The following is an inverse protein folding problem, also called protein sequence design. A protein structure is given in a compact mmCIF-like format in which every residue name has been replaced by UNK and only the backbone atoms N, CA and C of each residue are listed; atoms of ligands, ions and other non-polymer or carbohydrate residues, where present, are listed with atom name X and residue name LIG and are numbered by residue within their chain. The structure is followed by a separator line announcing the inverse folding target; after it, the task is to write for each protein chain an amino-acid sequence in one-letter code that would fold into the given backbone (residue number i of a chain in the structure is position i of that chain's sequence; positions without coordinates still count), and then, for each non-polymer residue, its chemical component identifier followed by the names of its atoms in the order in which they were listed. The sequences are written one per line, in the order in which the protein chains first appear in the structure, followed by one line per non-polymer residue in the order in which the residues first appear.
data_IF_973185912932
#
_entry.id   IF_973185912932
#
_cell.length_a   1.000
_cell.length_b   1.000
_cell.length_c   1.000
_cell.angle_alpha   90.00
_cell.angle_beta   90.00
_cell.angle_gamma   90.00
#
_symmetry.space_group_name_H-M   'P 1'
#
loop_
_entity.id
_entity.type
_entity.pdbx_description
1 polymer ?
#
# COMPACT_ATOMS: atom_id res chain seq x y z
N UNK A 1 119.84 31.95 26.14
CA UNK A 1 121.54 31.39 25.74
C UNK A 1 121.49 30.28 26.96
N UNK A 2 122.42 29.05 26.82
CA UNK A 2 122.81 28.16 27.69
C UNK A 2 122.70 27.77 28.83
N UNK A 3 122.60 26.87 29.49
CA UNK A 3 122.69 26.38 30.68
C UNK A 3 121.60 26.02 32.06
N UNK A 4 121.04 24.59 32.49
CA UNK A 4 122.06 23.47 32.88
C UNK A 4 120.74 22.50 33.27
N UNK A 5 121.30 21.29 33.85
CA UNK A 5 120.84 19.77 33.58
C UNK A 5 120.60 19.58 35.07
N UNK A 6 120.00 18.21 35.00
CA UNK A 6 120.50 17.59 36.15
C UNK A 6 119.82 15.97 35.99
N UNK A 7 120.61 14.72 36.28
CA UNK A 7 120.67 13.11 35.91
C UNK A 7 120.50 12.36 36.71
N UNK A 8 119.86 11.20 36.19
CA UNK A 8 119.58 9.99 37.05
C UNK A 8 118.42 9.36 37.72
N UNK A 9 117.29 8.50 37.34
CA UNK A 9 117.97 7.22 36.58
C UNK A 9 117.53 6.16 37.44
N UNK A 10 116.69 5.01 36.71
CA UNK A 10 116.90 3.65 37.01
C UNK A 10 115.60 3.31 36.49
N UNK A 11 116.00 2.15 35.18
CA UNK A 11 115.58 1.05 34.94
C UNK A 11 114.85 -0.19 35.68
N UNK A 12 113.62 -0.76 35.51
CA UNK A 12 112.98 -1.75 35.63
C UNK A 12 111.90 -2.60 34.72
N UNK A 13 112.22 -2.89 33.35
CA UNK A 13 110.91 -3.75 32.94
C UNK A 13 111.45 -5.13 33.52
N UNK A 14 110.46 -6.33 33.27
CA UNK A 14 110.33 -7.57 33.16
C UNK A 14 109.05 -7.50 32.16
N UNK A 15 109.38 -9.27 31.97
CA UNK A 15 109.56 -9.02 30.15
C UNK A 15 107.72 -9.92 30.18
N UNK A 16 107.87 -9.72 28.75
CA UNK A 16 106.59 -10.23 27.63
C UNK A 16 106.24 -11.34 28.27
N UNK A 17 104.85 -11.57 28.32
CA UNK A 17 103.97 -12.72 28.03
C UNK A 17 103.19 -12.83 26.92
N UNK A 18 103.61 -13.95 26.24
CA UNK A 18 102.94 -14.06 24.80
C UNK A 18 101.93 -14.85 25.28
N UNK A 19 100.40 -14.39 25.29
CA UNK A 19 99.47 -14.80 25.04
C UNK A 19 98.74 -15.30 23.62
N UNK A 20 98.35 -16.32 23.18
CA UNK A 20 97.35 -16.39 21.43
C UNK A 20 96.67 -15.49 21.23
N UNK A 21 96.20 -15.68 20.53
CA UNK A 21 95.11 -14.78 19.31
C UNK A 21 93.90 -15.52 19.85
N UNK A 22 92.94 -15.11 21.04
CA UNK A 22 91.93 -15.47 20.94
C UNK A 22 90.90 -14.95 19.48
N UNK A 23 90.64 -16.08 18.25
CA UNK A 23 89.73 -15.89 17.02
C UNK A 23 87.85 -15.47 17.77
N UNK A 24 87.75 -14.13 17.76
CA UNK A 24 86.45 -14.25 18.17
C UNK A 24 85.37 -14.11 16.56
N UNK A 25 84.46 -15.39 16.27
CA UNK A 25 83.96 -15.76 15.77
C UNK A 25 82.83 -14.53 15.63
N UNK A 26 82.88 -14.16 14.37
CA UNK A 26 81.23 -13.18 13.91
C UNK A 26 80.38 -13.77 14.20
N UNK A 27 78.97 -12.87 15.01
CA UNK A 27 77.69 -13.33 15.26
C UNK A 27 76.74 -13.19 14.05
N UNK A 28 76.14 -13.65 13.66
CA UNK A 28 75.32 -13.42 12.35
C UNK A 28 74.26 -12.08 12.85
N UNK A 29 74.27 -11.10 12.49
CA UNK A 29 73.01 -9.80 12.35
C UNK A 29 71.31 -10.58 12.44
N UNK A 30 70.89 -11.13 13.82
CA UNK A 30 69.73 -11.84 14.23
C UNK A 30 68.40 -10.37 12.86
N UNK A 31 68.08 -11.11 12.07
CA UNK A 31 66.97 -10.86 11.37
C UNK A 31 66.08 -10.45 12.18
N UNK A 32 65.82 -8.84 12.24
CA UNK A 32 64.07 -8.08 13.22
C UNK A 32 63.15 -8.59 12.57
N UNK A 33 62.30 -9.17 13.68
CA UNK A 33 60.89 -9.94 13.08
C UNK A 33 60.60 -8.32 12.86
N UNK A 34 59.85 -8.68 11.28
CA UNK A 34 58.60 -8.25 10.37
C UNK A 34 57.72 -7.15 11.32
N UNK A 35 58.03 -6.42 11.46
CA UNK A 35 56.79 -5.47 11.84
C UNK A 35 55.17 -6.11 11.90
N UNK A 36 54.47 -6.44 12.32
CA UNK A 36 53.25 -7.25 11.88
C UNK A 36 52.26 -6.11 11.83
N UNK A 37 51.89 -6.31 10.36
CA UNK A 37 50.78 -5.63 9.52
C UNK A 37 49.50 -5.45 10.00
N UNK A 38 48.85 -5.98 11.31
CA UNK A 38 47.83 -6.37 12.04
C UNK A 38 47.51 -4.79 11.98
N UNK A 39 48.27 -3.93 12.61
CA UNK A 39 47.38 -2.70 12.98
C UNK A 39 47.28 -1.74 12.02
N UNK A 40 47.47 -2.15 10.94
CA UNK A 40 47.04 -1.26 9.90
C UNK A 40 45.69 -2.04 8.97
N UNK A 41 45.82 -3.66 8.92
CA UNK A 41 44.78 -4.06 8.67
C UNK A 41 43.48 -3.87 9.61
N UNK A 42 43.63 -3.74 11.07
CA UNK A 42 42.58 -3.79 11.54
C UNK A 42 41.91 -1.95 11.48
N UNK A 43 43.46 -1.06 11.36
CA UNK A 43 42.93 -0.14 10.94
C UNK A 43 41.89 0.81 9.51
N UNK A 44 42.04 -0.35 8.54
CA UNK A 44 41.69 -0.03 7.56
C UNK A 44 40.54 -1.11 7.70
N UNK A 45 40.04 -2.33 8.31
CA UNK A 45 38.62 -2.55 8.49
C UNK A 45 38.04 -1.26 9.69
N UNK A 46 38.23 -0.88 10.22
CA UNK A 46 37.55 0.21 10.97
C UNK A 46 37.09 1.39 10.31
N UNK A 47 37.89 1.84 9.52
CA UNK A 47 37.84 2.56 8.42
C UNK A 47 36.68 2.21 7.45
N UNK A 48 36.79 0.90 6.95
CA UNK A 48 35.59 0.78 6.21
C UNK A 48 34.42 0.48 6.74
N UNK A 49 34.28 0.09 7.74
CA UNK A 49 33.10 -0.57 8.94
C UNK A 49 32.40 1.21 8.73
N UNK A 50 33.17 2.15 9.76
CA UNK A 50 32.71 3.67 9.74
C UNK A 50 32.11 4.07 8.12
N UNK A 51 32.97 3.88 7.38
CA UNK A 51 32.35 3.91 6.03
C UNK A 51 31.22 3.58 5.69
N UNK A 52 31.06 2.20 5.76
CA UNK A 52 29.70 1.83 5.37
C UNK A 52 28.66 2.61 6.34
N UNK A 53 28.95 2.68 7.93
CA UNK A 53 28.37 3.45 8.36
C UNK A 53 27.29 4.57 8.64
N UNK A 54 27.99 5.24 7.85
CA UNK A 54 27.95 6.81 7.52
C UNK A 54 27.31 6.68 5.73
N UNK A 55 27.39 5.95 5.03
CA UNK A 55 26.69 5.41 3.85
C UNK A 55 25.33 4.50 4.53
N UNK A 56 25.34 4.11 5.34
CA UNK A 56 24.32 3.32 5.55
C UNK A 56 23.39 4.63 6.11
N UNK A 57 24.13 5.57 6.92
CA UNK A 57 23.09 7.06 7.25
C UNK A 57 22.71 7.71 6.54
N UNK A 58 23.26 7.63 5.05
CA UNK A 58 22.57 8.82 4.01
C UNK A 58 21.69 8.06 3.43
N UNK A 59 22.21 6.42 2.98
CA UNK A 59 20.90 5.20 2.55
C UNK A 59 19.83 5.43 3.08
N UNK A 60 19.77 5.60 4.56
CA UNK A 60 18.86 5.21 5.28
C UNK A 60 17.56 5.93 5.62
N UNK A 61 17.89 7.26 4.89
CA UNK A 61 16.99 8.11 5.44
C UNK A 61 15.65 8.12 4.45
N UNK A 62 14.67 8.52 4.81
CA UNK A 62 13.34 7.82 3.93
C UNK A 62 13.34 9.13 3.35
N UNK A 63 13.05 9.31 1.91
CA UNK A 63 12.36 9.83 0.88
C UNK A 63 11.24 10.92 1.51
N UNK A 64 12.12 12.89 1.78
CA UNK A 64 10.97 13.34 2.22
C UNK A 64 9.53 13.59 1.76
N UNK A 65 9.62 13.19 0.27
CA UNK A 65 8.40 13.20 -0.08
C UNK A 65 7.37 12.36 0.77
N UNK A 66 8.32 11.06 0.68
CA UNK A 66 7.02 10.48 1.38
C UNK A 66 6.75 10.47 2.79
N UNK A 67 7.85 11.41 3.31
CA UNK A 67 7.07 11.45 5.00
C UNK A 67 6.18 12.41 4.45
N UNK A 68 6.48 13.45 3.58
CA UNK A 68 5.26 14.96 3.54
C UNK A 68 4.21 13.86 3.09
N UNK A 69 4.00 13.17 2.69
CA UNK A 69 2.34 12.56 2.41
C UNK A 69 2.21 11.52 3.09
N UNK A 70 3.10 11.09 4.05
CA UNK A 70 2.39 10.13 5.26
C UNK A 70 1.71 11.52 6.29
N UNK A 71 3.28 12.48 6.28
CA UNK A 71 2.06 13.20 7.52
C UNK A 71 1.13 14.07 7.28
N UNK A 72 1.00 14.26 5.85
CA UNK A 72 -0.27 14.68 4.96
C UNK A 72 -1.60 14.11 5.38
N UNK A 73 -1.35 12.91 5.46
CA UNK A 73 -2.51 12.04 5.31
C UNK A 73 -2.98 11.50 6.52
N UNK A 74 -1.66 11.48 8.16
CA UNK A 74 -1.74 11.39 9.24
C UNK A 74 -2.71 12.73 9.83
N UNK A 75 -2.26 13.77 9.45
CA UNK A 75 -2.68 14.78 9.99
C UNK A 75 -4.52 14.83 9.60
N UNK A 76 -4.70 14.76 8.56
CA UNK A 76 -6.16 14.96 7.21
C UNK A 76 -6.95 13.68 8.59
N UNK A 77 -6.59 11.84 8.59
CA UNK A 77 -6.95 10.91 9.62
C UNK A 77 -7.82 11.80 11.10
N UNK A 78 -6.39 11.78 11.44
CA UNK A 78 -6.70 12.67 13.10
C UNK A 78 -7.30 13.88 12.47
N UNK A 79 -7.21 14.93 11.69
CA UNK A 79 -8.78 15.80 11.65
C UNK A 79 -9.85 15.17 11.35
N UNK A 80 -10.20 14.22 10.69
CA UNK A 80 -11.27 13.89 10.81
C UNK A 80 -11.99 12.88 11.56
N UNK A 81 -11.33 12.58 12.41
CA UNK A 81 -11.53 11.54 13.63
C UNK A 81 -12.39 12.13 14.54
N UNK A 82 -12.26 13.87 14.08
CA UNK A 82 -12.18 14.55 15.61
C UNK A 82 -13.96 15.62 14.73
N UNK A 83 -13.67 15.58 13.45
CA UNK A 83 -13.75 16.75 12.87
C UNK A 83 -14.77 16.06 11.42
N UNK A 84 -16.51 15.65 11.10
CA UNK A 84 -16.65 15.28 10.07
C UNK A 84 -15.65 15.59 9.01
N UNK A 85 -15.42 15.27 7.76
CA UNK A 85 -14.90 15.87 6.35
C UNK A 85 -16.04 16.03 5.83
N UNK A 86 -16.29 16.96 4.61
CA UNK A 86 -16.97 17.36 4.35
C UNK A 86 -16.88 16.50 2.97
N UNK A 87 -17.82 16.36 1.83
CA UNK A 87 -17.99 15.42 0.45
C UNK A 87 -16.45 15.41 0.01
N UNK A 88 -16.35 16.88 -0.34
CA UNK A 88 -15.12 17.32 -1.40
C UNK A 88 -13.61 17.52 -0.59
N UNK A 89 -14.01 17.21 0.79
CA UNK A 89 -12.62 16.72 1.47
C UNK A 89 -12.39 14.64 1.70
N UNK A 90 -13.67 14.32 1.44
CA UNK A 90 -13.42 13.18 1.66
C UNK A 90 -12.84 12.46 -0.05
N UNK A 91 -13.45 13.22 -1.31
CA UNK A 91 -13.04 13.19 -2.64
C UNK A 91 -11.56 13.42 -3.05
N UNK A 92 -10.89 14.41 -2.10
CA UNK A 92 -9.80 15.00 -2.31
C UNK A 92 -8.93 14.45 -1.52
N UNK A 93 -9.12 13.72 -0.09
CA UNK A 93 -8.59 12.74 0.76
C UNK A 93 -8.07 11.32 -0.38
N UNK A 94 -9.28 10.82 -0.48
CA UNK A 94 -9.08 9.89 -1.73
C UNK A 94 -7.95 10.03 -2.33
N UNK A 95 -8.47 10.91 -3.72
CA UNK A 95 -7.23 11.23 -4.54
C UNK A 95 -5.71 10.90 -4.31
N UNK A 96 -5.40 11.76 -2.99
CA UNK A 96 -3.81 11.64 -2.35
C UNK A 96 -3.92 10.85 -1.94
N UNK A 97 -4.66 9.92 -1.37
CA UNK A 97 -4.30 8.22 -0.89
C UNK A 97 -4.27 7.08 -1.98
N UNK A 98 -4.54 7.27 -2.94
CA UNK A 98 -4.67 6.87 -4.58
C UNK A 98 -3.24 7.16 -5.00
N UNK A 99 -3.09 8.40 -5.21
CA UNK A 99 -1.72 9.19 -5.89
C UNK A 99 -0.56 8.13 -4.77
N UNK A 100 -0.90 8.27 -3.50
CA UNK A 100 0.09 7.71 -2.30
C UNK A 100 0.42 6.55 -2.71
N UNK A 101 -0.40 5.55 -2.82
CA UNK A 101 -0.17 4.32 -2.75
C UNK A 101 0.40 3.80 -4.37
N UNK A 102 -0.38 4.60 -5.36
CA UNK A 102 0.42 4.03 -6.42
C UNK A 102 2.00 4.37 -6.74
N UNK A 103 2.76 5.20 -5.84
CA UNK A 103 3.87 6.07 -6.17
C UNK A 103 4.92 5.33 -4.62
N UNK A 104 4.29 4.89 -3.70
CA UNK A 104 4.47 4.28 -2.64
C UNK A 104 4.35 2.90 -2.17
N UNK A 105 3.71 1.96 -2.35
CA UNK A 105 2.98 0.74 -2.11
C UNK A 105 4.00 0.12 -2.48
N UNK A 106 3.89 -0.60 -1.36
CA UNK A 106 5.46 -2.29 -1.58
C UNK A 106 6.88 -1.48 -1.57
N UNK A 107 6.49 -0.26 -0.67
CA UNK A 107 8.26 0.21 -0.47
C UNK A 107 8.39 -0.58 0.67
N UNK A 108 9.42 -1.04 0.93
CA UNK A 108 9.70 -1.79 2.31
C UNK A 108 10.99 -1.27 3.18
N UNK A 109 11.19 -0.16 2.58
CA UNK A 109 12.47 0.63 3.58
C UNK A 109 12.27 0.61 4.87
N UNK A 110 13.57 0.42 5.68
CA UNK A 110 12.94 0.22 6.68
C UNK A 110 13.25 1.19 7.75
N UNK A 111 13.59 2.52 6.85
CA UNK A 111 12.86 3.87 7.36
C UNK A 111 11.17 4.14 7.40
N UNK A 112 10.48 3.74 5.94
CA UNK A 112 9.10 3.81 5.56
C UNK A 112 8.29 2.94 7.03
N UNK A 113 8.84 2.19 7.61
CA UNK A 113 8.01 1.26 9.04
C UNK A 113 7.70 2.22 9.87
N UNK A 114 8.13 3.65 10.27
CA UNK A 114 7.74 4.08 11.16
C UNK A 114 6.33 4.69 10.79
N UNK A 115 6.70 5.08 9.92
CA UNK A 115 5.21 6.16 9.05
C UNK A 115 4.18 5.24 8.31
N UNK A 116 4.15 4.26 7.94
CA UNK A 116 3.36 3.12 7.75
C UNK A 116 3.33 2.64 8.96
N UNK A 117 3.29 2.44 10.11
CA UNK A 117 2.54 2.15 11.37
C UNK A 117 1.81 3.48 12.03
N UNK A 118 2.65 4.32 11.99
CA UNK A 118 1.77 5.74 12.19
C UNK A 118 0.43 6.34 11.63
N UNK A 119 0.59 6.12 10.18
CA UNK A 119 -0.64 5.93 9.45
C UNK A 119 -1.31 4.95 10.17
N UNK A 120 -1.48 3.63 9.76
CA UNK A 120 -2.36 2.79 10.53
C UNK A 120 -2.57 2.95 12.23
N UNK A 121 -1.95 3.48 12.82
CA UNK A 121 -2.48 4.24 13.82
C UNK A 121 -3.35 5.15 13.97
N UNK A 122 -3.23 5.74 13.31
CA UNK A 122 -3.99 6.83 12.70
C UNK A 122 -5.74 6.34 11.84
N UNK A 123 -5.31 5.33 11.16
CA UNK A 123 -6.28 4.59 10.17
C UNK A 123 -7.22 3.87 11.25
N UNK A 124 -6.88 3.25 12.43
CA UNK A 124 -7.67 2.59 13.66
C UNK A 124 -8.19 3.54 14.15
N UNK A 125 -7.28 4.46 14.31
CA UNK A 125 -8.35 5.78 15.64
C UNK A 125 -9.30 6.33 15.31
N UNK A 126 -9.32 6.78 13.68
CA UNK A 126 -10.38 7.30 12.84
C UNK A 126 -11.74 5.81 12.59
N UNK A 127 -11.35 4.53 12.36
CA UNK A 127 -12.27 3.57 12.54
C UNK A 127 -12.77 3.48 13.75
N UNK A 128 -12.09 3.74 14.78
CA UNK A 128 -12.73 3.76 16.33
C UNK A 128 -13.88 4.99 16.49
N UNK A 129 -13.22 6.29 16.10
CA UNK A 129 -14.06 7.06 16.17
C UNK A 129 -15.66 7.04 15.10
N UNK A 130 -15.21 6.00 14.03
CA UNK A 130 -16.99 6.18 13.34
C UNK A 130 -17.02 4.95 13.80
N UNK A 131 -16.77 4.01 14.60
CA UNK A 131 -17.15 2.65 14.85
C UNK A 131 -18.69 2.03 14.69
N UNK A 132 -19.63 3.27 15.10
CA UNK A 132 -21.35 2.84 14.62
C UNK A 132 -21.48 2.68 13.40
N UNK A 133 -21.05 3.67 12.51
CA UNK A 133 -21.05 3.97 11.18
C UNK A 133 -20.69 2.85 10.50
N UNK A 134 -19.44 2.37 10.76
CA UNK A 134 -19.15 1.12 10.35
C UNK A 134 -19.65 -0.05 10.34
N UNK A 135 -19.91 -0.15 11.85
CA UNK A 135 -21.16 -1.69 12.08
C UNK A 135 -22.02 -1.59 11.15
N UNK A 136 -22.83 -0.65 11.02
CA UNK A 136 -23.60 -0.27 10.32
C UNK A 136 -23.47 -0.52 8.55
N UNK A 137 -22.56 0.60 8.00
CA UNK A 137 -22.19 -0.34 6.63
C UNK A 137 -21.98 -1.53 6.68
N UNK A 138 -21.39 -2.09 7.33
CA UNK A 138 -20.69 -3.87 7.31
C UNK A 138 -21.94 -4.70 7.30
N UNK A 139 -22.98 -4.30 8.09
CA UNK A 139 -24.32 -5.30 8.32
C UNK A 139 -24.81 -4.96 7.16
N UNK A 140 -25.00 -3.83 6.19
CA UNK A 140 -25.95 -3.91 5.24
C UNK A 140 -24.85 -4.58 4.11
N UNK A 141 -23.63 -4.53 3.87
CA UNK A 141 -23.01 -5.37 3.20
C UNK A 141 -23.33 -7.16 3.26
N UNK A 142 -23.43 -7.30 4.36
CA UNK A 142 -23.61 -8.77 4.85
C UNK A 142 -25.09 -9.00 4.56
N UNK A 143 -26.10 -8.55 4.91
CA UNK A 143 -27.53 -8.29 4.48
C UNK A 143 -27.51 -8.21 2.92
N UNK A 144 -26.82 -7.63 2.19
CA UNK A 144 -27.03 -7.88 0.99
C UNK A 144 -26.45 -8.94 0.20
N UNK A 145 -25.30 -9.65 0.69
CA UNK A 145 -24.37 -10.63 0.56
C UNK A 145 -25.55 -12.00 1.06
N UNK A 146 -26.17 -12.22 1.78
CA UNK A 146 -26.90 -12.84 2.15
C UNK A 146 -28.14 -13.25 1.45
N UNK A 147 -28.84 -11.60 1.17
CA UNK A 147 -29.74 -11.74 0.09
C UNK A 147 -29.32 -12.35 -1.46
N UNK A 148 -28.12 -12.11 -1.49
CA UNK A 148 -27.52 -12.52 -2.85
C UNK A 148 -26.99 -14.24 -2.75
N UNK A 149 -26.86 -14.94 -2.00
CA UNK A 149 -26.54 -16.35 -1.60
C UNK A 149 -28.01 -17.33 -1.46
N UNK A 150 -29.02 -16.49 -1.02
CA UNK A 150 -30.38 -16.62 -0.72
C UNK A 150 -30.95 -17.11 -1.59
N UNK A 151 -31.15 -15.97 -2.70
CA UNK A 151 -31.92 -16.21 -3.88
C UNK A 151 -31.17 -16.45 -5.49
N UNK A 152 -30.11 -16.72 -5.10
CA UNK A 152 -29.44 -17.31 -6.63
C UNK A 152 -29.68 -16.55 -7.73
N UNK A 153 -30.48 -18.05 -8.52
CA UNK A 153 -30.45 -17.25 -10.33
C UNK A 153 -32.26 -16.72 -9.97
N UNK A 154 -32.51 -16.45 -8.79
CA UNK A 154 -34.12 -16.36 -9.09
C UNK A 154 -34.71 -15.01 -8.45
N UNK A 155 -34.12 -13.93 -8.98
CA UNK A 155 -34.22 -12.29 -8.35
C UNK A 155 -35.44 -11.56 -8.59
N UNK A 156 -36.33 -12.16 -7.91
CA UNK A 156 -37.49 -11.05 -8.50
C UNK A 156 -37.63 -9.25 -8.11
N UNK A 157 -38.40 -8.70 -8.74
CA UNK A 157 -38.46 -7.47 -8.87
C UNK A 157 -38.55 -6.46 -7.41
N UNK A 158 -39.13 -7.10 -6.64
CA UNK A 158 -39.11 -6.57 -5.01
C UNK A 158 -38.00 -6.71 -4.25
N UNK A 159 -37.46 -8.26 -4.85
CA UNK A 159 -36.15 -8.52 -4.13
C UNK A 159 -35.18 -7.56 -4.28
N UNK A 160 -35.04 -7.49 -6.26
CA UNK A 160 -34.20 -6.22 -6.77
C UNK A 160 -34.60 -4.90 -5.96
N UNK A 161 -35.74 -4.54 -5.77
CA UNK A 161 -35.77 -3.00 -5.09
C UNK A 161 -34.73 -3.11 -3.50
N UNK A 162 -35.06 -4.49 -2.90
CA UNK A 162 -34.77 -4.30 -1.46
C UNK A 162 -33.13 -4.10 -1.72
N UNK A 163 -32.48 -4.78 -2.57
CA UNK A 163 -31.42 -4.92 -2.65
C UNK A 163 -30.70 -3.35 -3.09
N UNK A 164 -31.25 -2.76 -4.01
CA UNK A 164 -31.10 -1.14 -4.37
C UNK A 164 -31.27 -0.32 -3.59
N UNK A 165 -32.24 -0.59 -2.59
CA UNK A 165 -32.68 0.45 -1.29
C UNK A 165 -31.18 0.32 -0.15
N UNK A 166 -31.00 -0.83 -0.29
CA UNK A 166 -29.90 -0.85 0.82
C UNK A 166 -28.32 -0.92 0.15
N UNK A 167 -28.17 -1.08 -1.04
CA UNK A 167 -26.59 -0.36 -2.18
C UNK A 167 -27.07 1.10 -2.13
N UNK A 168 -28.01 1.89 -2.45
CA UNK A 168 -28.17 3.31 -1.96
C UNK A 168 -27.67 3.48 -0.82
N UNK A 169 -28.55 3.00 0.34
CA UNK A 169 -27.90 3.08 1.79
C UNK A 169 -26.58 3.19 2.08
N UNK A 170 -25.79 2.43 1.60
CA UNK A 170 -24.70 1.83 1.75
C UNK A 170 -23.46 2.54 1.65
N UNK A 171 -24.19 3.07 -0.01
CA UNK A 171 -23.48 4.29 -0.76
C UNK A 171 -23.27 5.66 0.43
N UNK A 172 -24.68 5.90 0.74
CA UNK A 172 -24.60 7.33 1.34
C UNK A 172 -23.59 7.43 2.92
N UNK A 173 -24.01 6.16 3.08
CA UNK A 173 -23.16 6.00 4.49
C UNK A 173 -21.37 5.90 4.02
N UNK A 174 -20.74 5.19 2.94
CA UNK A 174 -19.81 5.29 2.89
C UNK A 174 -19.24 6.13 1.84
N UNK A 175 -20.04 7.51 1.35
CA UNK A 175 -19.59 8.66 0.64
C UNK A 175 -19.11 9.67 2.12
N UNK A 176 -19.47 9.41 3.00
CA UNK A 176 -19.18 10.56 4.48
C UNK A 176 -17.72 10.16 4.94
N UNK A 177 -17.17 9.19 4.63
CA UNK A 177 -15.99 8.26 5.21
C UNK A 177 -15.04 8.72 4.07
N UNK A 178 -13.38 9.13 4.62
CA UNK A 178 -12.14 8.99 4.02
C UNK A 178 -11.59 7.96 3.64
N UNK A 179 -11.65 6.92 4.63
CA UNK A 179 -11.44 5.84 4.32
C UNK A 179 -12.05 4.19 5.31
N UNK A 180 -12.22 3.55 4.57
CA UNK A 180 -13.25 2.16 5.12
C UNK A 180 -12.55 1.06 5.79
N UNK A 181 -12.93 0.53 6.72
CA UNK A 181 -12.39 -0.67 7.73
C UNK A 181 -12.11 -1.70 6.69
N UNK A 182 -10.94 -2.60 6.73
CA UNK A 182 -10.38 -3.85 5.77
C UNK A 182 -11.70 -4.83 5.74
N UNK A 183 -12.74 -5.16 6.59
CA UNK A 183 -13.46 -6.09 6.34
C UNK A 183 -14.80 -5.23 5.34
N UNK A 184 -14.89 -3.95 5.53
CA UNK A 184 -16.15 -3.30 4.46
C UNK A 184 -15.47 -3.62 2.89
N UNK A 185 -14.16 -3.00 3.04
CA UNK A 185 -13.61 -2.78 1.83
C UNK A 185 -13.65 -4.79 1.14
N UNK A 186 -13.84 -6.00 1.64
CA UNK A 186 -13.59 -6.94 1.33
C UNK A 186 -14.75 -7.20 0.42
N UNK A 187 -16.04 -7.11 1.79
CA UNK A 187 -17.49 -7.37 1.37
C UNK A 187 -17.79 -6.52 0.02
N UNK A 188 -17.92 -5.19 0.19
CA UNK A 188 -17.53 -4.17 -1.23
C UNK A 188 -16.92 -5.07 -2.31
N UNK A 189 -15.53 -4.71 -2.16
CA UNK A 189 -15.53 -5.68 -3.76
C UNK A 189 -16.10 -6.85 -3.56
N UNK A 190 -16.30 -8.25 -3.15
CA UNK A 190 -16.99 -9.19 -3.02
C UNK A 190 -18.20 -9.16 -3.92
N UNK A 191 -18.90 -8.21 -3.11
CA UNK A 191 -20.59 -7.84 -3.91
C UNK A 191 -20.09 -6.64 -5.50
N UNK A 192 -19.74 -5.96 -5.05
CA UNK A 192 -19.14 -5.49 -6.84
C UNK A 192 -18.75 -6.51 -8.13
N UNK A 193 -18.04 -8.18 -7.67
CA UNK A 193 -17.53 -8.71 -8.13
C UNK A 193 -18.96 -9.56 -9.22
N UNK A 194 -19.52 -9.68 -8.01
CA UNK A 194 -21.32 -10.36 -8.58
C UNK A 194 -22.02 -9.44 -9.05
N UNK A 195 -21.53 -8.34 -8.79
CA UNK A 195 -22.97 -7.59 -9.87
C UNK A 195 -22.21 -7.19 -11.40
N UNK A 196 -20.72 -7.43 -11.41
CA UNK A 196 -20.03 -6.65 -12.42
C UNK A 196 -20.61 -7.70 -13.77
N UNK A 197 -21.15 -8.83 -13.71
CA UNK A 197 -21.76 -9.61 -14.85
C UNK A 197 -23.38 -9.13 -15.54
N UNK A 198 -22.97 -7.54 -14.85
CA UNK A 198 -24.71 -7.02 -15.71
C UNK A 198 -24.11 -5.84 -16.75
N UNK A 199 -22.77 -5.83 -17.16
CA UNK A 199 -22.59 -4.98 -18.15
C UNK A 199 -23.06 -5.39 -19.16
N UNK A 200 -23.31 -6.44 -19.83
CA UNK A 200 -23.55 -6.97 -21.24
C UNK A 200 -25.39 -6.79 -21.00
N UNK A 201 -25.57 -6.87 -19.74
CA UNK A 201 -27.32 -6.69 -19.65
C UNK A 201 -27.84 -4.97 -20.23
N UNK A 202 -27.24 -3.89 -19.67
CA UNK A 202 -27.07 -2.66 -19.87
C UNK A 202 -27.14 -2.52 -21.67
N UNK A 203 -25.74 -3.06 -22.44
CA UNK A 203 -26.64 -2.78 -23.69
C UNK A 203 -28.23 -3.35 -24.77
N UNK A 204 -28.00 -4.93 -23.75
CA UNK A 204 -29.45 -5.12 -24.18
C UNK A 204 -30.36 -4.55 -24.40
N UNK A 205 -30.83 -3.97 -22.79
CA UNK A 205 -32.00 -2.87 -22.09
C UNK A 205 -31.84 -1.48 -23.23
N UNK A 206 -30.65 -1.54 -23.55
CA UNK A 206 -30.49 0.08 -23.98
C UNK A 206 -31.17 -0.56 -25.77
N UNK A 207 -30.51 -1.40 -26.45
CA UNK A 207 -31.08 -2.18 -27.80
C UNK A 207 -32.80 -2.06 -27.31
N UNK A 208 -32.94 -2.86 -26.75
CA UNK A 208 -34.73 -2.72 -26.24
C UNK A 208 -35.42 -1.24 -26.40
N UNK A 209 -34.64 -0.44 -25.69
CA UNK A 209 -35.17 0.93 -25.55
C UNK A 209 -35.45 1.58 -26.69
N UNK A 210 -34.32 1.37 -27.29
CA UNK A 210 -34.25 2.06 -28.77
C UNK A 210 -35.35 1.55 -29.80
N UNK A 211 -35.50 0.37 -29.57
CA UNK A 211 -36.39 -0.16 -30.80
C UNK A 211 -38.10 0.27 -30.16
N UNK A 212 -38.48 0.51 -28.91
CA UNK A 212 -39.85 1.07 -28.91
C UNK A 212 -40.34 2.05 -29.43
N UNK A 213 -41.51 1.51 -30.07
CA UNK A 213 -41.82 2.83 -31.60
C UNK A 213 -43.89 2.14 -30.97
N UNK A 214 -44.35 3.46 -30.56
CA UNK A 214 -46.13 2.92 -29.96
C UNK A 214 -46.40 2.73 -31.90
N UNK A 215 -45.85 3.18 -32.74
CA UNK A 215 -46.61 3.18 -33.80
C UNK A 215 -46.43 1.22 -34.56
N UNK A 216 -45.50 1.21 -33.85
CA UNK A 216 -45.60 -0.66 -34.24
C UNK A 216 -46.92 -1.36 -34.31
N UNK A 217 -46.87 -2.99 -35.04
CA UNK A 217 -48.09 -3.13 -35.28
C UNK A 217 -48.21 -4.10 -33.84
N UNK A 218 -49.10 -4.51 -33.29
CA UNK A 218 -49.39 -4.87 -31.93
C UNK A 218 -49.06 -6.34 -31.89
N UNK A 219 -48.70 -7.57 -32.92
CA UNK A 219 -47.92 -8.82 -32.87
C UNK A 219 -46.60 -8.78 -32.83
N UNK A 220 -46.14 -7.57 -33.36
CA UNK A 220 -44.50 -7.06 -32.93
C UNK A 220 -44.32 -6.21 -31.55
N UNK A 221 -45.49 -5.81 -30.85
CA UNK A 221 -45.13 -5.14 -29.45
C UNK A 221 -45.04 -6.53 -28.47
N UNK A 222 -46.13 -7.38 -28.47
CA UNK A 222 -46.51 -8.48 -28.19
C UNK A 222 -45.15 -9.50 -28.26
N UNK A 223 -44.56 -10.07 -28.98
CA UNK A 223 -43.32 -10.77 -29.27
C UNK A 223 -42.30 -9.87 -28.72
N UNK A 224 -41.99 -8.76 -28.67
CA UNK A 224 -41.15 -7.47 -27.73
C UNK A 224 -41.29 -7.80 -26.21
N UNK A 225 -42.79 -7.46 -26.16
CA UNK A 225 -43.04 -8.15 -24.91
C UNK A 225 -42.40 -9.30 -24.70
N UNK A 226 -42.99 -10.15 -24.76
CA UNK A 226 -42.66 -11.96 -24.56
C UNK A 226 -41.24 -12.33 -24.28
N UNK A 227 -40.51 -11.76 -24.96
CA UNK A 227 -38.68 -11.63 -25.05
C UNK A 227 -38.36 -11.06 -23.72
N UNK A 228 -38.91 -9.57 -23.72
CA UNK A 228 -38.59 -8.40 -22.86
C UNK A 228 -38.95 -9.42 -21.08
N UNK A 229 -40.23 -10.08 -20.83
CA UNK A 229 -40.64 -10.54 -20.16
C UNK A 229 -39.74 -12.15 -19.85
N UNK A 230 -39.34 -12.79 -20.73
CA UNK A 230 -38.15 -14.37 -20.53
C UNK A 230 -37.01 -13.56 -19.99
N UNK A 231 -36.33 -11.92 -20.32
CA UNK A 231 -35.31 -11.76 -19.90
C UNK A 231 -35.08 -11.17 -18.23
N UNK A 232 -36.26 -10.29 -18.20
CA UNK A 232 -36.50 -8.81 -17.03
C UNK A 232 -37.29 -9.12 -16.62
N UNK A 233 -38.57 -9.25 -17.50
CA UNK A 233 -39.90 -9.09 -16.50
C UNK A 233 -40.52 -10.00 -15.31
N UNK A 234 -40.29 -11.08 -15.13
CA UNK A 234 -40.58 -12.14 -14.29
C UNK A 234 -39.60 -11.89 -13.15
N UNK A 235 -37.86 -12.71 -13.36
CA UNK A 235 -37.25 -12.88 -12.66
C UNK A 235 -35.79 -12.80 -13.60
N UNK A 236 -35.23 -12.21 -12.64
CA UNK A 236 -33.39 -11.83 -13.25
C UNK A 236 -32.84 -12.94 -12.51
N UNK A 237 -31.47 -13.09 -13.36
CA UNK A 237 -30.32 -14.47 -13.15
C UNK A 237 -29.39 -14.19 -12.23
N UNK A 238 -29.74 -12.96 -11.72
CA UNK A 238 -28.63 -11.91 -10.69
C UNK A 238 -28.80 -10.52 -10.63
N UNK A 239 -28.23 -9.89 -9.31
CA UNK A 239 -28.47 -8.68 -9.07
C UNK A 239 -28.10 -7.57 -9.81
N UNK A 240 -28.86 -6.87 -10.41
CA UNK A 240 -27.95 -5.15 -11.32
C UNK A 240 -28.12 -4.23 -10.47
N UNK A 241 -27.31 -3.76 -11.32
CA UNK A 241 -27.46 -1.53 -10.41
C UNK A 241 -28.59 -1.19 -10.95
N UNK A 242 -28.68 0.24 -9.48
CA UNK A 242 -29.38 0.69 -9.49
C UNK A 242 -30.09 1.36 -10.75
N UNK A 243 -28.90 1.44 -11.53
CA UNK A 243 -29.61 2.11 -12.68
C UNK A 243 -29.89 1.34 -14.25
N UNK A 244 -29.23 -0.03 -14.15
CA UNK A 244 -30.31 -0.90 -14.79
C UNK A 244 -31.43 -1.31 -14.57
N UNK A 245 -31.90 -1.06 -13.08
CA UNK A 245 -32.82 -1.71 -12.30
C UNK A 245 -33.60 -0.60 -13.12
N UNK A 246 -33.76 0.49 -13.21
CA UNK A 246 -34.54 1.90 -13.39
C UNK A 246 -34.69 1.88 -15.08
N UNK A 247 -34.10 1.35 -15.70
CA UNK A 247 -33.86 1.11 -16.79
C UNK A 247 -35.33 0.18 -17.00
N UNK A 248 -34.77 -0.97 -16.31
CA UNK A 248 -35.82 -2.23 -16.61
C UNK A 248 -37.40 -1.87 -16.25
N UNK A 249 -38.26 -0.69 -15.31
CA UNK A 249 -38.85 -0.44 -15.03
C UNK A 249 -39.10 0.30 -15.73
N UNK A 250 -38.69 1.55 -16.35
CA UNK A 250 -39.14 2.56 -17.60
C UNK A 250 -39.64 1.44 -18.92
N UNK A 251 -39.08 0.32 -19.49
CA UNK A 251 -39.59 -0.25 -20.24
C UNK A 251 -40.85 -1.33 -19.78
N UNK A 252 -41.02 -1.78 -19.06
CA UNK A 252 -41.69 -2.30 -18.37
C UNK A 252 -43.46 -0.64 -18.20
N UNK A 253 -42.99 -0.07 -17.80
CA UNK A 253 -44.16 0.80 -17.58
C UNK A 253 -44.14 1.65 -19.33
N UNK A 254 -43.28 1.67 -20.10
CA UNK A 254 -44.11 1.45 -21.30
C UNK A 254 -45.02 0.48 -22.26
N UNK A 255 -44.52 -0.80 -22.06
CA UNK A 255 -45.33 -1.87 -22.36
C UNK A 255 -46.91 -1.90 -22.28
N UNK A 256 -47.02 -1.36 -20.72
CA UNK A 256 -48.30 -1.13 -19.81
C UNK A 256 -48.89 -0.42 -20.53
N UNK A 257 -48.70 0.80 -20.71
CA UNK A 257 -49.13 2.03 -21.26
C UNK A 257 -49.58 1.48 -22.77
N UNK A 258 -48.49 0.80 -23.76
CA UNK A 258 -49.19 0.57 -24.81
C UNK A 258 -49.96 -0.46 -24.84
N UNK A 259 -50.10 -1.50 -24.20
CA UNK A 259 -50.72 -2.63 -24.22
C UNK A 259 -52.35 -2.34 -23.94
N UNK A 260 -52.67 -1.03 -23.09
CA UNK A 260 -53.50 -0.79 -22.96
C UNK A 260 -54.51 -0.01 -23.67
N UNK A 261 -53.50 0.75 -24.19
CA UNK A 261 -53.60 1.75 -25.98
C UNK A 261 -54.13 0.78 -27.07
N UNK A 262 -53.49 -0.34 -26.87
CA UNK A 262 -54.48 -1.36 -28.36
C UNK A 262 -55.36 -2.48 -27.42
N UNK A 263 -56.04 -2.69 -26.54
CA UNK A 263 -56.42 -3.13 -25.77
C UNK A 263 -57.82 -2.55 -25.27
#
# INVERSE_FOLDING_TARGET
MNSSPVINGKTSVPPLFMQAPYTQKYSNPVKRPARRKWPKVVGVVVVVLVLIYIVYLFVSQPDPEFVAANEYLIRKLTQYSNTPPTPEQCTAYRQQYEQYHMKYAGNKDRSARRYNHALQAAEQSYFSAYKTSFDQLFHLYQKMDDLINKEGNNWSKATQSIWSSDDKTAAVIASKHVALPPQCIDLQVKLAERVKTSLDVTTTIKDCKSRLDKRAPLNVIIRRKVMWDTLFGKTLSFPVSTDVCDLIVYVDAWFRIVLVEYG
#
